data_IF_879410618029
#
_entry.id   IF_879410618029
#
_cell.length_a   1.000
_cell.length_b   1.000
_cell.length_c   1.000
_cell.angle_alpha   90.00
_cell.angle_beta   90.00
_cell.angle_gamma   90.00
#
_symmetry.space_group_name_H-M   'P 1'
#
loop_
_entity.id
_entity.type
_entity.pdbx_description
1 polymer ?
#
# COMPACT_ATOMS: atom_id res chain seq x y z
N UNK A 1 -30.15 -8.45 -5.35
CA UNK A 1 -29.80 -9.95 -5.76
C UNK A 1 -28.75 -10.36 -4.50
N UNK A 2 -29.09 -11.97 -4.11
CA UNK A 2 -28.34 -12.45 -3.41
C UNK A 2 -27.10 -12.59 -3.42
N UNK A 3 -26.26 -11.85 -2.78
CA UNK A 3 -24.77 -12.01 -2.43
C UNK A 3 -24.52 -14.33 -2.70
N UNK A 4 -23.48 -14.63 -3.34
CA UNK A 4 -23.47 -16.01 -3.83
C UNK A 4 -22.19 -16.19 -2.61
N UNK A 5 -22.42 -17.64 -1.79
CA UNK A 5 -21.91 -18.27 -0.84
C UNK A 5 -19.98 -18.37 -1.30
N UNK A 6 -19.42 -18.40 -0.46
CA UNK A 6 -18.20 -18.88 -0.78
C UNK A 6 -18.21 -20.37 -1.41
N UNK A 7 -19.05 -21.61 -0.45
CA UNK A 7 -19.04 -22.47 -1.13
C UNK A 7 -20.11 -22.45 -2.08
N UNK A 8 -20.76 -21.73 -2.73
CA UNK A 8 -21.70 -21.43 -3.80
C UNK A 8 -20.51 -21.44 -5.27
N UNK A 9 -19.88 -20.80 -4.93
CA UNK A 9 -18.54 -20.20 -5.91
C UNK A 9 -17.17 -21.38 -6.13
N UNK A 10 -17.19 -22.02 -5.01
CA UNK A 10 -16.38 -23.17 -5.15
C UNK A 10 -16.91 -24.85 -5.58
N UNK A 11 -18.27 -24.74 -5.51
CA UNK A 11 -19.19 -25.66 -6.48
C UNK A 11 -18.79 -25.79 -7.89
N UNK A 12 -18.60 -24.42 -8.03
CA UNK A 12 -19.14 -23.81 -9.54
C UNK A 12 -17.40 -23.21 -10.48
N UNK A 13 -16.21 -23.04 -9.38
CA UNK A 13 -15.19 -23.36 -10.25
C UNK A 13 -14.45 -24.67 -10.05
N UNK A 14 -14.68 -25.59 -9.41
CA UNK A 14 -14.79 -26.56 -8.97
C UNK A 14 -13.27 -26.78 -7.96
N UNK A 15 -12.71 -28.11 -7.62
CA UNK A 15 -11.36 -27.97 -6.50
C UNK A 15 -10.04 -27.33 -6.77
N UNK A 16 -10.06 -26.09 -5.97
CA UNK A 16 -8.58 -25.53 -5.83
C UNK A 16 -7.49 -26.26 -5.53
N UNK A 17 -6.40 -26.29 -6.68
CA UNK A 17 -5.04 -26.52 -6.84
C UNK A 17 -3.86 -26.01 -7.55
N UNK A 18 -3.14 -26.70 -7.72
CA UNK A 18 -1.86 -26.22 -8.03
C UNK A 18 -1.77 -26.92 -9.85
N UNK A 19 -2.42 -27.40 -10.23
CA UNK A 19 -2.20 -28.24 -11.39
C UNK A 19 -2.81 -27.44 -13.15
N UNK A 20 -2.00 -27.33 -14.21
CA UNK A 20 -2.60 -26.99 -15.39
C UNK A 20 -2.13 -25.66 -15.59
N UNK A 21 -2.52 -24.69 -16.96
CA UNK A 21 -1.28 -24.13 -17.31
C UNK A 21 -2.51 -23.24 -17.42
N UNK A 22 -3.50 -23.21 -17.93
CA UNK A 22 -4.69 -21.86 -18.42
C UNK A 22 -6.34 -22.43 -17.72
N UNK A 23 -7.24 -21.88 -17.55
CA UNK A 23 -8.51 -21.64 -17.09
C UNK A 23 -8.52 -22.65 -15.79
N UNK A 24 -7.82 -22.44 -14.87
CA UNK A 24 -8.09 -24.00 -13.76
C UNK A 24 -8.75 -23.31 -12.29
N UNK A 25 -9.44 -23.94 -12.38
CA UNK A 25 -10.11 -23.42 -11.11
C UNK A 25 -9.86 -22.64 -10.16
N UNK A 26 -8.50 -22.36 -9.85
CA UNK A 26 -7.43 -21.58 -8.92
C UNK A 26 -7.88 -20.03 -9.77
N UNK A 27 -7.28 -20.32 -11.02
CA UNK A 27 -7.14 -19.11 -11.84
C UNK A 27 -8.61 -18.18 -12.19
N UNK A 28 -9.66 -19.19 -12.28
CA UNK A 28 -11.50 -18.84 -11.85
C UNK A 28 -11.64 -18.19 -10.83
N UNK A 29 -11.19 -18.88 -9.49
CA UNK A 29 -11.32 -18.41 -8.55
C UNK A 29 -10.88 -16.75 -7.97
N UNK A 30 -9.72 -17.00 -8.48
CA UNK A 30 -9.17 -15.52 -8.20
C UNK A 30 -9.36 -14.63 -9.33
N UNK A 31 -9.54 -14.67 -9.84
CA UNK A 31 -10.10 -13.99 -11.21
C UNK A 31 -11.95 -13.43 -10.72
N UNK A 32 -12.39 -14.20 -10.15
CA UNK A 32 -13.68 -14.11 -9.80
C UNK A 32 -13.36 -12.82 -8.51
N UNK A 33 -12.39 -13.23 -7.41
CA UNK A 33 -12.18 -12.62 -6.03
C UNK A 33 -11.47 -10.98 -6.83
N UNK A 34 -10.95 -10.96 -7.33
CA UNK A 34 -10.72 -9.30 -8.31
C UNK A 34 -11.60 -8.48 -8.81
N UNK A 35 -12.70 -9.73 -9.39
CA UNK A 35 -13.57 -8.87 -10.27
C UNK A 35 -14.65 -8.70 -9.61
N UNK A 36 -15.18 -9.35 -8.81
CA UNK A 36 -16.24 -9.53 -8.22
C UNK A 36 -16.40 -8.61 -6.76
N UNK A 37 -15.52 -8.80 -5.85
CA UNK A 37 -15.26 -9.07 -4.42
C UNK A 37 -14.34 -7.76 -4.10
N UNK A 38 -15.44 -6.75 -3.98
CA UNK A 38 -14.84 -5.51 -3.84
C UNK A 38 -15.11 -4.65 -1.90
N UNK A 39 -15.94 -5.26 -1.34
CA UNK A 39 -16.57 -4.42 -0.39
C UNK A 39 -15.61 -5.67 0.87
N UNK A 40 -15.46 -4.96 2.24
CA UNK A 40 -14.71 -5.54 3.28
C UNK A 40 -15.85 -7.03 3.89
N UNK A 41 -17.29 -6.15 3.68
CA UNK A 41 -18.03 -6.99 4.11
C UNK A 41 -18.18 -8.75 3.29
N UNK A 42 -17.73 -8.84 2.33
CA UNK A 42 -18.27 -9.53 1.90
C UNK A 42 -16.79 -10.68 1.88
N UNK A 43 -15.59 -10.17 1.75
CA UNK A 43 -14.45 -10.54 2.63
C UNK A 43 -14.64 -11.20 3.67
N UNK A 44 -15.52 -10.82 4.72
CA UNK A 44 -15.30 -10.74 5.85
C UNK A 44 -16.59 -12.14 6.12
N UNK A 45 -17.47 -12.17 5.04
CA UNK A 45 -18.59 -13.20 5.11
C UNK A 45 -17.75 -14.80 4.72
N UNK A 46 -17.21 -14.42 3.58
CA UNK A 46 -15.76 -14.98 3.11
C UNK A 46 -15.12 -16.02 3.75
N UNK A 47 -14.29 -15.30 4.40
CA UNK A 47 -13.29 -15.86 5.72
C UNK A 47 -14.43 -16.75 6.69
N UNK A 48 -15.35 -15.99 7.15
CA UNK A 48 -16.17 -16.83 7.96
C UNK A 48 -16.30 -18.20 7.38
N UNK A 49 -16.75 -18.25 6.27
CA UNK A 49 -17.23 -19.51 5.66
C UNK A 49 -15.72 -20.46 5.71
N UNK A 50 -14.93 -19.85 5.63
CA UNK A 50 -13.32 -20.61 5.39
C UNK A 50 -13.30 -21.37 6.74
N UNK A 51 -13.40 -20.32 8.00
CA UNK A 51 -12.86 -20.57 9.00
C UNK A 51 -13.92 -21.46 9.64
N UNK A 52 -15.28 -21.80 9.32
CA UNK A 52 -16.02 -22.62 9.69
C UNK A 52 -16.25 -23.98 9.11
N UNK A 53 -15.46 -24.35 8.19
CA UNK A 53 -15.54 -25.62 7.84
C UNK A 53 -14.21 -26.11 7.62
N UNK A 54 -13.85 -27.61 7.09
CA UNK A 54 -12.43 -27.51 7.30
C UNK A 54 -11.91 -28.22 6.24
N UNK A 55 -11.02 -28.92 5.92
CA UNK A 55 -10.15 -29.45 4.87
C UNK A 55 -9.65 -28.49 3.95
N UNK A 56 -8.48 -28.93 2.87
CA UNK A 56 -7.53 -28.10 2.11
C UNK A 56 -8.61 -27.07 0.88
N UNK A 57 -9.66 -27.77 0.82
CA UNK A 57 -10.37 -26.70 -0.08
C UNK A 57 -10.84 -24.60 0.45
N UNK A 58 -11.33 -25.45 1.77
CA UNK A 58 -11.48 -23.79 2.68
C UNK A 58 -10.07 -23.18 3.26
N UNK A 59 -9.01 -24.42 2.98
CA UNK A 59 -7.70 -23.58 3.69
C UNK A 59 -7.12 -22.39 2.18
N UNK A 60 -7.37 -23.36 1.34
CA UNK A 60 -6.58 -22.61 -0.40
C UNK A 60 -7.71 -21.58 -0.73
N UNK A 61 -9.14 -21.70 -0.20
CA UNK A 61 -10.14 -20.80 -0.52
C UNK A 61 -9.65 -19.16 0.65
N UNK A 62 -9.34 -19.66 1.95
CA UNK A 62 -8.98 -18.64 3.08
C UNK A 62 -7.70 -17.86 2.63
N UNK A 63 -6.46 -18.63 2.04
CA UNK A 63 -5.37 -18.42 1.40
C UNK A 63 -5.75 -17.08 0.52
N UNK A 64 -6.31 -17.25 -0.58
CA UNK A 64 -6.46 -16.46 -1.48
C UNK A 64 -7.61 -15.41 -1.31
N UNK A 65 -8.55 -15.95 -0.34
CA UNK A 65 -9.08 -14.38 -0.16
C UNK A 65 -8.89 -13.64 0.99
N UNK A 66 -7.70 -13.88 1.80
CA UNK A 66 -6.58 -13.37 2.57
C UNK A 66 -5.92 -12.01 1.64
N UNK A 67 -5.39 -13.01 0.50
CA UNK A 67 -4.64 -12.03 -0.49
C UNK A 67 -5.54 -11.13 -0.92
N UNK A 68 -6.79 -11.66 -1.53
CA UNK A 68 -7.81 -10.29 -2.17
C UNK A 68 -7.81 -9.27 -1.05
N UNK A 69 -8.08 -9.64 0.49
CA UNK A 69 -7.49 -8.23 1.07
C UNK A 69 -6.79 -7.47 1.46
N UNK A 70 -5.30 -8.47 1.09
CA UNK A 70 -4.33 -7.58 0.74
C UNK A 70 -4.17 -6.59 -0.66
N UNK A 71 -4.91 -6.85 -1.20
CA UNK A 71 -5.17 -6.23 -2.54
C UNK A 71 -6.06 -4.74 -2.47
N UNK A 72 -6.93 -5.05 -1.30
CA UNK A 72 -8.26 -4.02 -1.13
C UNK A 72 -7.91 -2.92 0.03
N UNK A 73 -6.11 -3.76 1.32
CA UNK A 73 -5.46 -2.68 1.80
C UNK A 73 -4.52 -1.48 1.09
N UNK A 74 -4.53 -1.92 -0.63
CA UNK A 74 -3.41 -1.23 -1.29
C UNK A 74 -2.28 -1.60 -1.80
N UNK A 75 -1.76 -3.11 -1.25
CA UNK A 75 -0.82 -3.45 -1.77
C UNK A 75 -1.08 -4.21 -3.01
N UNK A 76 0.54 -4.08 -3.50
CA UNK A 76 -0.01 -4.91 -5.09
C UNK A 76 0.37 -6.86 -4.78
N UNK A 77 -0.42 -7.57 -4.71
CA UNK A 77 -0.41 -8.69 -4.26
C UNK A 77 0.00 -10.23 -5.81
N UNK A 78 1.15 -10.63 -5.53
CA UNK A 78 1.44 -11.76 -5.85
C UNK A 78 0.73 -13.38 -4.98
N UNK A 79 -0.12 -13.78 -5.70
CA UNK A 79 -0.74 -14.98 -4.93
C UNK A 79 -0.31 -16.27 -4.76
N UNK A 80 0.39 -16.67 -3.73
CA UNK A 80 1.46 -17.92 -3.93
C UNK A 80 0.70 -19.15 -4.66
N UNK A 81 1.25 -20.60 -4.04
CA UNK A 81 1.44 -22.11 -4.59
C UNK A 81 0.05 -22.34 -3.41
N UNK A 82 -0.95 -23.24 -3.59
CA UNK A 82 -1.34 -24.15 -2.88
C UNK A 82 -0.41 -25.36 -1.98
N UNK A 83 0.72 -25.25 -2.47
CA UNK A 83 1.40 -26.62 -2.05
C UNK A 83 2.54 -26.47 -2.43
N UNK A 84 3.84 -26.60 -1.11
CA UNK A 84 5.19 -26.62 -1.58
C UNK A 84 6.19 -27.33 -2.95
N UNK A 85 6.62 -26.68 -3.87
CA UNK A 85 7.05 -27.47 -4.70
C UNK A 85 8.62 -27.21 -4.72
N UNK A 86 9.75 -28.35 -4.68
CA UNK A 86 11.07 -27.66 -4.70
C UNK A 86 11.56 -27.51 -6.01
N UNK A 87 11.97 -26.40 -5.40
CA UNK A 87 13.20 -25.24 -6.25
C UNK A 87 12.22 -23.93 -6.31
N UNK A 88 10.90 -23.63 -5.88
CA UNK A 88 10.04 -22.80 -5.74
C UNK A 88 9.84 -22.30 -4.67
N UNK A 89 9.70 -21.11 -4.34
CA UNK A 89 9.28 -19.88 -3.11
C UNK A 89 8.22 -20.41 -2.77
N UNK A 90 7.44 -21.25 -1.10
CA UNK A 90 6.78 -21.76 -0.81
C UNK A 90 5.66 -20.59 -0.39
N UNK A 91 5.65 -19.41 -0.17
CA UNK A 91 4.80 -18.51 0.41
C UNK A 91 3.64 -18.33 0.17
N UNK A 92 2.62 -17.99 0.99
CA UNK A 92 1.06 -18.13 0.49
C UNK A 92 0.40 -16.45 -0.37
N UNK A 93 1.44 -15.39 0.45
CA UNK A 93 1.06 -14.20 -0.28
C UNK A 93 2.61 -13.44 -0.67
N UNK A 94 2.47 -12.50 -1.37
CA UNK A 94 4.03 -11.50 -1.82
C UNK A 94 3.42 -10.29 -2.12
N UNK A 95 3.21 -9.85 -0.78
CA UNK A 95 2.49 -7.86 -1.13
C UNK A 95 3.28 -7.20 -1.06
N UNK A 96 3.03 -5.88 -1.74
CA UNK A 96 4.38 -4.67 -2.53
C UNK A 96 3.29 -3.40 -2.24
N UNK A 97 3.66 -2.52 -1.34
CA UNK A 97 3.75 -1.49 -0.90
C UNK A 97 4.16 -0.32 -2.03
N UNK A 98 2.79 0.52 -2.65
CA UNK A 98 3.38 0.80 -3.70
C UNK A 98 3.74 2.05 -3.40
N UNK A 99 3.47 2.99 -2.22
CA UNK A 99 4.36 4.12 -1.90
C UNK A 99 5.77 3.90 -1.41
N UNK A 100 6.25 3.13 -0.88
CA UNK A 100 7.49 2.60 -0.08
C UNK A 100 8.45 1.51 -0.41
N UNK A 101 7.61 1.23 -1.49
CA UNK A 101 8.88 -0.06 -2.02
C UNK A 101 9.02 -0.97 -0.98
N UNK A 102 8.06 -1.33 -0.38
CA UNK A 102 8.07 -2.26 0.69
C UNK A 102 7.11 -3.72 0.62
N UNK A 103 8.13 -4.60 1.37
CA UNK A 103 7.15 -6.08 0.57
C UNK A 103 7.64 -7.10 2.36
N UNK A 104 5.95 -7.53 1.73
CA UNK A 104 5.35 -8.42 3.03
C UNK A 104 5.14 -9.67 2.50
N UNK A 105 5.34 -10.68 3.05
CA UNK A 105 5.73 -11.96 3.04
C UNK A 105 4.90 -12.58 3.64
N UNK A 106 3.75 -13.18 3.28
CA UNK A 106 2.34 -13.41 4.23
C UNK A 106 1.69 -14.78 4.13
N UNK A 107 1.83 -15.61 5.04
CA UNK A 107 1.35 -16.84 5.34
C UNK A 107 0.49 -17.00 6.45
N UNK A 108 -0.67 -17.67 5.68
CA UNK A 108 -2.19 -17.82 5.75
C UNK A 108 -1.93 -18.89 6.87
N UNK A 109 -2.37 -19.12 8.22
CA UNK A 109 -2.77 -20.17 8.64
C UNK A 109 -4.31 -20.44 9.59
N UNK A 110 -5.08 -21.34 8.97
CA UNK A 110 -6.28 -21.75 9.36
C UNK A 110 -6.82 -22.12 11.17
N UNK A 111 -5.82 -23.26 11.02
CA UNK A 111 -5.52 -23.86 12.79
C UNK A 111 -5.56 -24.96 12.76
N UNK A 112 -4.28 -25.56 11.44
CA UNK A 112 -4.13 -26.98 11.46
C UNK A 112 -2.84 -27.07 12.93
N UNK A 113 -2.64 -28.12 13.02
CA UNK A 113 -1.90 -28.48 14.87
C UNK A 113 -0.69 -28.60 14.03
N UNK A 114 -0.10 -28.20 12.90
CA UNK A 114 1.50 -28.34 12.05
C UNK A 114 2.22 -27.32 13.20
N UNK A 115 3.32 -27.71 13.21
CA UNK A 115 3.81 -27.00 14.28
C UNK A 115 4.71 -25.79 13.32
N UNK A 116 4.45 -24.31 13.73
CA UNK A 116 4.39 -23.27 12.55
C UNK A 116 6.16 -22.57 13.03
N UNK A 117 6.65 -22.75 12.50
CA UNK A 117 8.26 -22.27 12.40
C UNK A 117 8.84 -20.91 11.80
N UNK A 118 9.58 -20.23 12.78
CA UNK A 118 10.03 -18.74 12.43
C UNK A 118 10.75 -18.83 10.83
N UNK A 119 11.36 -20.32 10.53
CA UNK A 119 12.29 -20.15 9.63
C UNK A 119 11.89 -20.40 8.21
N UNK A 120 10.81 -20.61 8.06
CA UNK A 120 9.70 -20.73 7.16
C UNK A 120 9.76 -19.27 6.11
N UNK A 121 9.20 -18.35 6.83
CA UNK A 121 9.27 -16.77 6.01
C UNK A 121 10.01 -16.32 5.84
N UNK A 122 11.79 -16.39 6.75
CA UNK A 122 12.56 -15.72 6.85
C UNK A 122 13.44 -16.35 5.52
N UNK A 123 13.26 -18.00 5.33
CA UNK A 123 14.13 -18.68 4.26
C UNK A 123 13.33 -18.14 2.93
N UNK A 124 11.78 -17.60 2.55
CA UNK A 124 11.17 -17.55 1.36
C UNK A 124 11.90 -16.08 1.41
N UNK A 125 11.77 -14.99 2.34
CA UNK A 125 12.33 -13.85 2.01
C UNK A 125 13.49 -14.12 1.89
N UNK A 126 14.83 -14.73 2.12
CA UNK A 126 15.67 -15.39 1.73
C UNK A 126 15.88 -15.75 0.11
N UNK A 127 15.37 -16.43 0.13
CA UNK A 127 14.75 -16.94 -1.60
C UNK A 127 14.74 -16.01 -2.24
N UNK A 128 13.67 -14.65 -1.93
CA UNK A 128 13.23 -13.56 -2.92
C UNK A 128 14.30 -12.61 -3.14
N UNK A 129 14.76 -12.65 -1.83
CA UNK A 129 16.27 -11.85 -2.56
C UNK A 129 17.48 -12.44 -2.98
N UNK A 130 18.03 -13.06 -2.75
CA UNK A 130 18.17 -14.29 -3.55
C UNK A 130 18.29 -14.19 -5.27
N UNK A 131 16.19 -14.04 -5.38
CA UNK A 131 15.83 -14.49 -7.09
C UNK A 131 15.76 -12.37 -7.31
N UNK A 132 16.50 -11.84 -6.66
CA UNK A 132 16.04 -10.27 -6.90
C UNK A 132 14.70 -9.81 -7.05
N UNK A 133 13.43 -10.56 -6.54
CA UNK A 133 12.28 -9.90 -6.31
C UNK A 133 11.90 -9.23 -4.91
N UNK A 134 12.97 -9.25 -4.08
CA UNK A 134 12.61 -8.32 -2.80
C UNK A 134 14.75 -7.86 -3.09
N UNK A 135 14.63 -6.29 -3.07
CA UNK A 135 16.07 -5.54 -3.26
C UNK A 135 17.06 -5.72 -2.05
N UNK A 136 16.21 -6.25 -0.81
CA UNK A 136 16.99 -6.02 0.97
C UNK A 136 16.75 -6.55 1.78
N UNK A 137 17.27 -7.15 2.61
CA UNK A 137 16.34 -7.51 4.25
C UNK A 137 15.59 -6.31 4.37
N UNK A 138 15.99 -5.33 4.56
CA UNK A 138 15.53 -4.50 5.47
C UNK A 138 13.95 -3.60 4.74
N UNK A 139 13.94 -4.33 3.07
CA UNK A 139 12.78 -3.97 2.84
C UNK A 139 11.62 -4.58 2.50
N UNK A 140 11.58 -5.94 3.66
CA UNK A 140 10.98 -6.92 3.63
C UNK A 140 10.25 -7.25 5.35
N UNK A 141 9.49 -7.66 5.37
CA UNK A 141 9.23 -8.75 6.35
C UNK A 141 8.32 -9.80 6.47
N UNK A 142 8.14 -10.78 6.84
CA UNK A 142 7.15 -11.69 7.09
C UNK A 142 6.27 -11.79 8.18
N UNK A 143 4.88 -12.13 7.50
CA UNK A 143 3.39 -11.43 8.34
C UNK A 143 2.95 -12.87 7.94
N UNK A 144 2.85 -13.63 9.90
CA UNK A 144 1.79 -14.63 9.37
C UNK A 144 0.51 -14.09 9.88
N UNK A 145 -0.49 -14.82 9.22
CA UNK A 145 -2.11 -14.41 9.48
C UNK A 145 -2.77 -15.65 9.72
N UNK A 146 -3.13 -15.23 11.13
CA UNK A 146 -3.68 -16.63 12.01
C UNK A 146 -5.48 -16.42 12.44
N UNK A 147 -6.21 -17.62 11.60
CA UNK A 147 -7.40 -17.63 11.43
C UNK A 147 -8.32 -17.70 13.27
N UNK A 148 -7.39 -18.66 13.79
CA UNK A 148 -7.64 -18.36 15.33
C UNK A 148 -6.64 -18.72 16.30
N UNK A 149 -7.46 -18.51 17.23
CA UNK A 149 -5.95 -18.52 18.35
C UNK A 149 -5.51 -19.67 19.11
N UNK A 150 -4.91 -20.41 18.51
CA UNK A 150 -4.39 -21.50 19.45
C UNK A 150 -2.94 -21.62 20.30
N UNK A 151 -2.40 -22.42 20.95
CA UNK A 151 -1.49 -22.73 21.80
C UNK A 151 -0.11 -23.04 20.92
N UNK A 152 0.04 -22.97 19.34
CA UNK A 152 0.59 -23.19 18.31
C UNK A 152 1.26 -21.54 18.13
N UNK A 153 -0.17 -20.81 18.25
CA UNK A 153 0.25 -19.47 17.74
C UNK A 153 1.33 -18.54 18.83
N UNK A 154 0.53 -19.14 20.02
CA UNK A 154 1.45 -18.75 21.06
C UNK A 154 3.09 -18.98 21.44
N UNK A 155 3.37 -20.89 20.77
CA UNK A 155 4.39 -21.17 20.04
C UNK A 155 5.39 -20.10 19.54
N UNK A 156 4.79 -19.67 18.44
CA UNK A 156 5.28 -19.15 17.65
C UNK A 156 5.97 -17.65 18.09
N UNK A 157 5.08 -16.87 18.75
CA UNK A 157 5.36 -15.85 19.44
C UNK A 157 6.50 -15.97 20.31
N UNK A 158 6.31 -16.79 21.19
CA UNK A 158 7.46 -17.24 22.03
C UNK A 158 9.05 -17.75 21.22
N UNK A 159 8.79 -18.09 20.20
CA UNK A 159 10.15 -18.72 19.07
C UNK A 159 10.74 -17.17 18.63
N UNK A 160 9.72 -16.09 18.03
CA UNK A 160 10.08 -14.79 17.64
C UNK A 160 10.86 -14.35 18.59
N UNK A 161 10.26 -14.09 19.35
CA UNK A 161 11.33 -13.66 21.06
C UNK A 161 12.10 -14.09 21.62
N UNK A 162 12.28 -15.43 21.44
CA UNK A 162 13.54 -15.91 21.77
C UNK A 162 14.91 -16.37 20.79
N UNK A 163 14.50 -16.07 19.66
CA UNK A 163 15.56 -15.58 18.26
C UNK A 163 15.57 -14.85 17.79
N UNK A 164 15.01 -13.46 18.55
CA UNK A 164 15.13 -12.33 18.42
C UNK A 164 14.75 -11.54 16.84
N UNK A 165 13.65 -12.28 16.52
CA UNK A 165 13.10 -11.86 15.19
C UNK A 165 12.04 -10.78 15.02
N UNK A 166 12.02 -10.16 16.12
CA UNK A 166 10.96 -8.95 16.51
C UNK A 166 11.16 -8.00 15.54
N UNK A 167 11.75 -7.62 14.58
CA UNK A 167 12.10 -6.82 13.50
C UNK A 167 11.97 -7.22 11.78
N UNK A 168 11.79 -8.82 11.76
CA UNK A 168 11.29 -9.27 10.70
C UNK A 168 10.36 -9.59 10.59
N UNK A 169 9.59 -10.37 11.75
CA UNK A 169 8.46 -11.45 11.69
C UNK A 169 7.11 -10.76 12.67
N UNK A 170 6.20 -10.87 12.08
CA UNK A 170 5.06 -10.03 12.43
C UNK A 170 3.64 -11.26 12.68
N UNK A 171 3.23 -10.93 13.93
CA UNK A 171 1.82 -12.36 13.49
C UNK A 171 0.01 -11.04 14.00
N UNK A 172 -0.56 -11.06 12.71
CA UNK A 172 -1.41 -10.76 13.01
C UNK A 172 -2.79 -11.54 12.59
N UNK A 173 -3.92 -11.52 13.64
CA UNK A 173 -5.11 -12.71 13.50
C UNK A 173 -5.82 -12.03 11.94
N UNK A 174 -6.69 -12.69 11.24
CA UNK A 174 -7.01 -12.53 10.24
C UNK A 174 -8.40 -11.48 10.70
N UNK A 175 -9.07 -11.28 11.72
CA UNK A 175 -10.02 -10.68 12.50
C UNK A 175 -9.43 -8.82 12.80
N UNK A 176 -7.88 -9.02 13.05
CA UNK A 176 -7.42 -7.62 13.08
C UNK A 176 -7.52 -6.98 12.34
N UNK A 177 -6.97 -8.19 11.11
CA UNK A 177 -7.07 -7.57 9.63
C UNK A 177 -7.91 -7.40 8.59
N UNK A 178 -9.16 -7.72 9.16
CA UNK A 178 -10.51 -6.96 8.65
C UNK A 178 -10.66 -5.63 9.33
N UNK A 179 -10.80 -5.79 10.52
CA UNK A 179 -10.73 -4.43 11.25
C UNK A 179 -9.56 -3.23 10.54
N UNK A 180 -8.44 -3.81 9.80
CA UNK A 180 -8.13 -2.47 9.40
C UNK A 180 -8.68 -2.29 7.69
N UNK A 181 -8.73 -3.32 7.03
CA UNK A 181 -9.63 -3.10 6.20
C UNK A 181 -11.32 -2.48 6.20
N UNK A 182 -11.93 -2.43 7.31
CA UNK A 182 -13.17 -1.42 7.55
C UNK A 182 -13.01 -0.46 7.72
N UNK A 183 -11.52 -0.06 8.73
CA UNK A 183 -11.56 1.16 8.77
C UNK A 183 -10.94 2.41 7.58
N UNK A 184 -10.87 1.60 6.79
CA UNK A 184 -9.94 2.36 5.14
C UNK A 184 -11.53 2.14 4.35
N UNK A 185 -11.92 1.49 4.37
CA UNK A 185 -13.10 1.65 3.74
C UNK A 185 -13.84 2.97 4.43
N UNK A 186 -14.21 3.00 5.53
CA UNK A 186 -14.52 4.37 6.27
C UNK A 186 -13.78 5.51 6.30
N UNK A 187 -12.51 5.65 5.19
CA UNK A 187 -11.67 6.55 5.50
C UNK A 187 -11.15 6.90 6.64
N UNK A 188 -11.01 6.21 7.47
CA UNK A 188 -10.33 6.39 9.05
C UNK A 188 -9.11 5.94 8.79
N UNK A 189 -8.52 5.40 8.11
CA UNK A 189 -7.15 4.77 7.68
C UNK A 189 -6.36 4.87 6.05
N UNK A 190 -5.34 5.10 5.94
CA UNK A 190 -4.88 4.82 4.54
C UNK A 190 -3.87 4.05 4.53
N UNK A 191 -3.61 3.36 3.31
CA UNK A 191 -2.70 2.31 2.94
C UNK A 191 -1.49 2.14 4.12
N UNK A 192 -0.94 3.75 3.94
CA UNK A 192 0.67 4.31 4.85
C UNK A 192 0.44 4.04 6.54
N UNK A 193 -1.18 4.11 7.19
CA UNK A 193 -1.23 4.06 8.08
C UNK A 193 -1.22 2.22 8.61
N UNK A 194 -1.77 1.59 7.28
CA UNK A 194 -2.16 0.49 7.44
C UNK A 194 -0.79 -0.12 7.80
N UNK A 195 0.41 -0.16 6.54
CA UNK A 195 1.75 -0.52 6.49
C UNK A 195 2.77 0.08 7.77
N UNK A 196 2.40 1.48 8.27
CA UNK A 196 2.95 1.89 10.19
C UNK A 196 2.21 0.75 11.08
N UNK A 197 1.00 0.40 11.20
CA UNK A 197 0.92 -0.92 11.88
C UNK A 197 1.60 -2.44 12.01
N UNK A 198 1.61 -2.87 10.56
CA UNK A 198 1.66 -3.91 10.30
C UNK A 198 3.13 -4.29 9.93
N UNK A 199 3.89 -2.95 9.81
CA UNK A 199 5.89 -3.35 9.68
C UNK A 199 6.17 -3.19 11.19
N UNK A 200 7.19 -4.02 11.28
CA UNK A 200 8.30 -4.19 12.21
C UNK A 200 8.32 -2.24 12.67
N UNK A 201 7.72 -1.77 13.76
CA UNK A 201 7.92 -0.63 14.57
C UNK A 201 9.25 0.08 14.60
N UNK A 202 9.10 1.17 13.52
CA UNK A 202 11.02 1.97 13.63
C UNK A 202 11.09 2.45 14.77
N UNK A 203 12.54 2.85 15.46
CA UNK A 203 12.18 3.03 16.75
C UNK A 203 11.55 4.71 17.16
N UNK A 204 11.53 5.49 16.09
CA UNK A 204 10.56 6.52 16.59
C UNK A 204 8.84 5.55 16.39
N UNK A 205 8.59 6.37 17.12
CA UNK A 205 6.87 6.21 17.68
C UNK A 205 5.68 7.04 17.36
N UNK A 206 5.99 7.88 16.83
CA UNK A 206 5.48 9.59 16.25
C UNK A 206 4.29 9.27 15.67
N UNK A 207 4.62 8.02 14.74
CA UNK A 207 3.44 7.47 13.45
C UNK A 207 2.84 6.81 14.40
N UNK A 208 2.64 5.80 15.10
CA UNK A 208 1.46 5.55 15.91
C UNK A 208 0.68 6.34 16.94
N UNK A 209 1.59 7.73 17.54
CA UNK A 209 0.80 8.38 18.44
C UNK A 209 -0.07 9.58 17.08
N UNK A 210 0.44 9.73 16.08
CA UNK A 210 -0.42 10.41 15.56
C UNK A 210 -1.74 9.43 14.89
N UNK A 211 -1.43 8.39 14.64
CA UNK A 211 -2.40 7.45 14.58
C UNK A 211 -3.36 7.62 15.43
N UNK A 212 -3.21 7.54 16.95
CA UNK A 212 -4.03 7.41 17.76
C UNK A 212 -4.79 8.93 18.11
N UNK A 213 -3.94 10.03 18.21
CA UNK A 213 -4.54 11.50 18.13
C UNK A 213 -5.37 11.58 17.14
N UNK A 214 -5.48 11.76 15.78
CA UNK A 214 -6.43 11.54 14.79
C UNK A 214 -7.40 10.66 15.54
N UNK A 215 -7.24 9.49 15.95
CA UNK A 215 -8.80 8.65 16.25
C UNK A 215 -9.51 9.17 17.28
N UNK A 216 -8.35 9.72 18.63
CA UNK A 216 -9.17 10.86 19.82
C UNK A 216 -9.88 11.85 19.70
N UNK A 217 -9.51 12.62 18.20
CA UNK A 217 -10.18 13.58 17.95
C UNK A 217 -9.32 14.70 18.45
N UNK A 218 -7.98 14.00 18.96
CA UNK A 218 -7.15 14.81 19.29
C UNK A 218 -6.33 16.22 18.35
N UNK A 219 -6.01 15.43 17.32
CA UNK A 219 -5.36 16.23 15.86
C UNK A 219 -6.59 16.37 15.25
N UNK A 220 -6.71 17.13 14.41
CA UNK A 220 -7.20 17.69 13.17
C UNK A 220 -6.77 16.76 12.31
N UNK A 221 -7.14 16.46 10.95
CA UNK A 221 -6.70 14.97 10.29
C UNK A 221 -5.06 15.60 9.67
N UNK A 222 -4.36 16.62 9.91
CA UNK A 222 -3.23 17.17 9.02
C UNK A 222 -2.08 17.60 9.87
N UNK A 223 -1.58 17.11 11.06
CA UNK A 223 -0.80 17.81 12.04
C UNK A 223 0.43 16.65 12.23
N UNK A 224 1.03 16.24 11.26
CA UNK A 224 1.60 15.51 11.22
C UNK A 224 3.07 15.74 10.01
N UNK A 225 3.22 17.08 9.57
CA UNK A 225 4.42 17.68 9.32
C UNK A 225 5.51 17.91 10.08
N UNK A 226 6.16 17.24 10.53
CA UNK A 226 7.10 17.17 11.96
C UNK A 226 8.68 16.66 11.19
N UNK A 227 9.44 17.66 11.10
CA UNK A 227 10.96 17.04 10.08
C UNK A 227 11.21 16.79 11.57
N UNK A 228 11.97 15.73 11.07
CA UNK A 228 13.65 15.97 10.95
C UNK A 228 14.58 14.62 11.15
N UNK A 229 15.53 14.85 10.91
CA UNK A 229 16.52 14.70 9.41
C UNK A 229 17.71 13.35 9.17
N UNK A 230 18.26 13.46 8.25
CA UNK A 230 18.68 12.75 6.86
C UNK A 230 19.85 11.60 7.84
N UNK A 231 20.35 10.39 7.61
CA UNK A 231 21.50 9.87 7.39
C UNK A 231 21.71 9.18 5.80
N UNK A 232 21.96 9.93 4.86
CA UNK A 232 22.86 8.95 3.24
C UNK A 232 22.62 7.51 2.89
N UNK A 233 21.85 7.33 1.49
CA UNK A 233 23.41 7.72 0.83
C UNK A 233 22.94 7.52 -0.83
N UNK A 234 23.58 7.82 -1.79
CA UNK A 234 23.37 7.83 -3.45
C UNK A 234 22.86 6.58 -4.10
N UNK A 235 22.38 6.42 -5.06
CA UNK A 235 22.29 6.90 -6.60
C UNK A 235 21.28 6.70 -7.25
N UNK A 236 21.85 7.65 -8.50
CA UNK A 236 20.65 7.87 -9.84
C UNK A 236 20.87 6.92 -10.42
N UNK A 237 20.45 5.97 -11.20
CA UNK A 237 19.73 7.02 -12.64
C UNK A 237 19.20 5.97 -13.82
N UNK A 238 17.95 6.27 -14.59
CA UNK A 238 18.11 6.52 -16.28
C UNK A 238 16.22 5.91 -16.22
N UNK A 239 15.85 7.10 -16.92
CA UNK A 239 14.36 6.96 -17.93
C UNK A 239 14.40 6.64 -19.15
N UNK A 240 13.91 5.92 -19.71
CA UNK A 240 13.62 6.34 -21.19
C UNK A 240 12.64 5.59 -21.56
N UNK A 241 11.39 6.11 -22.03
CA UNK A 241 10.39 6.09 -22.75
C UNK A 241 10.00 7.00 -24.26
N UNK A 242 9.47 6.89 -24.86
CA UNK A 242 7.95 6.81 -25.01
C UNK A 242 6.93 6.72 -26.51
N UNK A 243 5.89 6.23 -25.94
CA UNK A 243 4.89 6.53 -26.99
C UNK A 243 3.66 5.79 -27.43
N UNK A 244 2.41 6.20 -27.39
CA UNK A 244 1.44 5.89 -28.25
C UNK A 244 0.64 4.61 -28.63
N UNK A 245 -0.98 4.72 -28.23
CA UNK A 245 -1.83 5.98 -28.03
C UNK A 245 -3.29 5.48 -28.00
N UNK A 246 -3.90 6.08 -27.49
CA UNK A 246 -5.72 6.87 -27.25
C UNK A 246 -6.14 5.19 -26.76
N UNK A 247 -7.13 6.03 -25.91
CA UNK A 247 -8.78 5.50 -25.51
C UNK A 247 -9.16 6.65 -23.86
N UNK A 248 -9.15 7.47 -24.40
CA UNK A 248 -10.82 8.14 -23.61
C UNK A 248 -10.56 8.56 -22.19
N UNK A 249 -10.35 9.70 -21.77
CA UNK A 249 -9.54 10.15 -20.77
C UNK A 249 -11.12 10.67 -20.64
N UNK A 250 -11.99 10.91 -19.47
CA UNK A 250 -12.84 11.51 -18.65
C UNK A 250 -13.06 11.59 -17.66
N UNK A 251 -12.10 10.71 -17.05
CA UNK A 251 -12.08 10.47 -15.29
C UNK A 251 -10.71 10.06 -14.60
N UNK A 252 -9.55 10.69 -15.25
CA UNK A 252 -8.67 10.66 -14.64
C UNK A 252 -7.74 12.11 -14.02
N UNK A 253 -7.53 11.48 -12.81
CA UNK A 253 -6.96 12.91 -11.71
C UNK A 253 -6.30 13.20 -12.40
N UNK A 254 -5.42 14.46 -12.65
CA UNK A 254 -4.21 14.88 -13.17
C UNK A 254 -3.38 14.83 -12.01
N UNK A 255 -2.11 13.20 -12.47
CA UNK A 255 -1.01 13.88 -11.60
C UNK A 255 -0.05 14.61 -11.34
N UNK A 256 0.25 14.30 -9.81
CA UNK A 256 1.39 15.11 -9.34
C UNK A 256 2.82 15.49 -10.21
N UNK A 257 2.97 14.74 -11.25
CA UNK A 257 4.12 14.80 -11.53
C UNK A 257 3.87 16.41 -12.97
N UNK A 258 2.67 16.78 -13.06
CA UNK A 258 2.07 17.54 -14.39
C UNK A 258 1.72 19.13 -13.60
N UNK A 259 2.16 19.09 -12.06
CA UNK A 259 2.24 20.40 -11.68
C UNK A 259 3.61 21.29 -11.53
N UNK A 260 4.69 20.25 -11.48
CA UNK A 260 5.87 20.41 -11.03
C UNK A 260 6.07 21.46 -12.25
N UNK A 261 6.08 21.49 -13.78
CA UNK A 261 6.55 22.83 -14.24
C UNK A 261 5.79 23.98 -14.29
N UNK A 262 4.27 23.68 -13.59
CA UNK A 262 3.67 24.90 -13.29
C UNK A 262 3.53 25.70 -12.55
N UNK A 263 4.10 24.91 -11.25
CA UNK A 263 4.32 25.72 -10.02
C UNK A 263 5.68 26.27 -9.83
N UNK A 264 7.02 25.47 -11.06
CA UNK A 264 8.55 26.37 -10.89
C UNK A 264 8.32 27.64 -11.70
N UNK A 265 7.30 27.83 -12.99
CA UNK A 265 6.86 28.76 -13.68
C UNK A 265 6.35 29.81 -13.00
N UNK A 266 5.39 29.44 -11.74
CA UNK A 266 3.90 30.32 -11.44
C UNK A 266 5.28 30.92 -10.29
N UNK A 267 6.23 29.62 -9.41
CA UNK A 267 6.95 31.05 -8.74
C UNK A 267 7.99 32.12 -9.53
N UNK A 268 8.65 31.81 -10.87
CA UNK A 268 9.68 32.49 -11.65
C UNK A 268 9.06 34.22 -11.93
N UNK A 269 7.54 33.41 -11.95
CA UNK A 269 6.59 34.72 -12.81
C UNK A 269 5.94 35.45 -10.98
N UNK A 270 6.04 35.38 -10.09
CA UNK A 270 6.23 35.78 -9.22
C UNK A 270 7.43 36.58 -8.33
N UNK A 271 8.42 36.58 -9.77
CA UNK A 271 9.89 37.01 -9.11
C UNK A 271 10.64 36.50 -7.89
N UNK A 272 10.09 34.65 -8.20
CA UNK A 272 11.29 33.37 -7.67
C UNK A 272 10.63 33.37 -5.93
N UNK A 273 9.66 33.82 -5.50
CA UNK A 273 8.84 33.98 -4.30
C UNK A 273 7.47 34.21 -4.18
N UNK A 274 6.68 33.97 -3.37
CA UNK A 274 5.25 33.86 -3.75
C UNK A 274 4.73 33.13 -2.17
N UNK A 275 3.83 33.87 -1.83
CA UNK A 275 2.58 33.01 -0.14
C UNK A 275 1.78 32.11 -1.46
N UNK A 276 1.85 30.64 -0.59
CA UNK A 276 0.97 29.74 -1.19
C UNK A 276 0.14 30.02 -1.94
N UNK A 277 -0.89 30.92 -1.09
CA UNK A 277 -2.43 30.93 -1.85
C UNK A 277 -1.91 31.90 -3.30
N UNK A 278 -0.55 32.61 -3.42
CA UNK A 278 -0.64 33.31 -4.79
C UNK A 278 -0.42 32.77 -5.73
N UNK A 279 0.68 31.72 -5.39
CA UNK A 279 1.33 30.35 -6.11
C UNK A 279 0.36 29.95 -6.78
N UNK A 280 -0.62 29.54 -5.69
CA UNK A 280 -1.57 28.13 -6.04
C UNK A 280 -2.55 28.78 -7.23
N UNK A 281 -2.91 29.94 -7.35
CA UNK A 281 -4.16 31.14 -7.73
C UNK A 281 -2.91 31.19 -9.17
N UNK A 282 -1.84 31.25 -9.35
CA UNK A 282 -0.89 31.38 -10.70
C UNK A 282 -1.09 29.66 -11.41
N UNK A 283 -0.68 29.01 -10.49
CA UNK A 283 -0.88 27.64 -10.92
C UNK A 283 -2.25 27.40 -11.61
N UNK A 284 -3.24 27.69 -10.98
CA UNK A 284 -4.42 26.94 -11.50
C UNK A 284 -4.99 28.20 -12.67
N UNK A 285 -4.30 29.31 -12.99
CA UNK A 285 -4.64 29.90 -13.88
C UNK A 285 -3.63 28.96 -15.65
N UNK A 286 -2.16 28.64 -15.05
CA UNK A 286 -1.47 28.38 -16.11
C UNK A 286 -2.05 26.86 -16.67
N UNK A 287 -2.81 26.07 -15.64
CA UNK A 287 -2.90 24.71 -15.82
C UNK A 287 -4.82 24.71 -16.12
N UNK A 288 -5.39 25.34 -16.01
CA UNK A 288 -7.35 25.54 -16.72
C UNK A 288 -7.52 24.87 -17.64
N UNK A 289 -6.72 24.72 -18.42
CA UNK A 289 -7.10 23.98 -19.83
C UNK A 289 -6.62 22.30 -19.57
N UNK A 290 -6.08 22.31 -18.90
CA UNK A 290 -5.61 21.12 -18.45
C UNK A 290 -6.01 20.00 -17.75
N UNK A 291 -6.89 20.74 -16.75
CA UNK A 291 -7.67 20.20 -15.58
C UNK A 291 -8.80 19.76 -15.42
N UNK A 292 -9.54 18.04 -15.88
CA UNK A 292 -10.59 17.89 -15.52
C UNK A 292 -11.10 18.24 -15.03
N UNK A 293 -12.65 17.82 -14.82
CA UNK A 293 -13.61 18.30 -14.12
C UNK A 293 -13.71 17.71 -12.34
N UNK A 294 -13.10 16.36 -12.65
CA UNK A 294 -12.93 15.89 -11.25
C UNK A 294 -12.20 16.61 -10.38
N UNK A 295 -11.23 17.39 -11.06
CA UNK A 295 -10.14 18.19 -10.34
C UNK A 295 -10.46 19.37 -9.34
N UNK A 296 -11.29 19.79 -10.39
CA UNK A 296 -12.67 20.95 -9.49
C UNK A 296 -13.56 20.18 -8.21
N UNK A 297 -13.57 18.82 -7.80
CA UNK A 297 -13.98 18.89 -6.92
C UNK A 297 -13.41 19.40 -5.46
N UNK A 298 -14.88 19.56 -4.48
CA UNK A 298 -14.32 19.89 -3.69
C UNK A 298 -13.96 18.52 -2.52
N UNK A 299 -13.06 18.72 -2.13
CA UNK A 299 -12.28 17.28 -0.93
C UNK A 299 -12.99 17.88 0.09
N UNK A 300 -14.07 17.03 0.78
CA UNK A 300 -14.45 17.01 2.11
C UNK A 300 -13.77 17.18 3.32
N UNK A 301 -12.54 16.87 3.32
CA UNK A 301 -11.41 16.84 4.45
C UNK A 301 -10.85 18.26 4.45
N UNK A 302 -10.71 18.80 3.39
CA UNK A 302 -10.18 20.35 3.48
C UNK A 302 -10.88 21.66 3.09
N UNK A 303 -11.86 21.41 2.35
CA UNK A 303 -12.97 22.60 1.65
C UNK A 303 -12.62 22.87 0.25
N UNK A 304 -10.74 22.02 0.29
CA UNK A 304 -10.51 22.83 -1.26
C UNK A 304 -10.69 22.20 -2.34
N UNK A 305 -10.74 22.90 -3.50
CA UNK A 305 -10.41 21.94 -4.47
C UNK A 305 -8.80 20.77 -5.10
N UNK A 306 -9.53 19.63 -5.70
CA UNK A 306 -8.84 18.22 -5.55
C UNK A 306 -7.39 18.70 -6.00
N UNK A 307 -7.63 19.46 -7.47
CA UNK A 307 -6.32 20.02 -8.11
C UNK A 307 -5.29 20.87 -6.81
N UNK A 308 -6.07 21.70 -6.13
CA UNK A 308 -5.34 23.05 -5.42
C UNK A 308 -4.34 21.88 -4.18
N UNK A 309 -4.85 20.99 -3.84
CA UNK A 309 -4.45 19.79 -2.39
C UNK A 309 -3.15 19.23 -3.74
N UNK A 310 -2.98 18.58 -5.22
CA UNK A 310 -2.24 17.88 -5.56
C UNK A 310 -1.06 18.69 -5.93
N UNK A 311 -1.60 19.86 -6.13
CA UNK A 311 -0.47 20.35 -6.51
C UNK A 311 -0.07 21.07 -5.37
N UNK A 312 -0.20 21.52 -4.04
CA UNK A 312 0.94 21.47 -2.89
C UNK A 312 1.30 20.51 -2.28
N UNK A 313 0.97 18.95 -2.59
CA UNK A 313 1.68 18.15 -2.71
C UNK A 313 2.57 17.94 -3.57
N UNK A 314 2.30 17.86 -4.70
CA UNK A 314 3.39 17.83 -6.05
C UNK A 314 4.98 19.42 -5.58
N UNK A 315 4.69 20.24 -4.98
CA UNK A 315 5.82 21.10 -4.22
C UNK A 315 6.68 20.60 -3.21
N UNK A 316 6.39 19.50 -2.58
CA UNK A 316 7.22 18.88 -1.67
C UNK A 316 8.16 17.41 -2.78
N UNK A 317 7.38 17.29 -3.85
CA UNK A 317 8.51 16.78 -5.19
C UNK A 317 9.39 17.97 -5.74
N UNK A 318 9.10 18.82 -5.58
CA UNK A 318 9.66 19.56 -5.98
C UNK A 318 11.03 20.02 -4.77
N UNK A 319 10.35 20.07 -3.89
CA UNK A 319 11.37 20.20 -2.60
C UNK A 319 12.93 19.40 -2.49
N UNK A 320 12.25 17.88 -2.68
CA UNK A 320 12.80 16.62 -2.76
C UNK A 320 13.97 16.32 -3.99
N UNK A 321 13.26 16.96 -5.16
CA UNK A 321 14.49 17.63 -6.12
C UNK A 321 15.20 18.88 -6.09
N UNK A 322 15.51 19.77 -5.26
CA UNK A 322 16.06 20.75 -4.80
C UNK A 322 15.48 22.32 -5.64
N UNK A 323 14.52 21.64 -6.39
CA UNK A 323 14.12 23.05 -7.03
C UNK A 323 13.15 23.89 -6.70
N UNK A 324 12.52 23.81 -5.60
CA UNK A 324 11.97 24.49 -4.52
C UNK A 324 12.74 24.65 -3.11
N UNK A 325 12.91 25.72 -2.86
CA UNK A 325 13.90 25.81 -1.41
C UNK A 325 12.65 24.95 -0.19
N UNK A 326 13.59 24.38 1.08
CA UNK A 326 13.08 23.41 2.08
C UNK A 326 13.20 24.75 2.77
N UNK A 327 14.05 25.83 3.26
CA UNK A 327 14.48 26.32 4.34
C UNK A 327 13.73 28.07 4.55
N UNK A 328 12.27 28.05 3.33
CA UNK A 328 11.73 29.08 2.80
C UNK A 328 10.53 29.88 4.38
N UNK A 329 10.14 30.93 4.59
CA UNK A 329 9.36 30.80 5.94
C UNK A 329 7.92 30.28 5.98
N UNK A 330 7.30 30.12 6.83
CA UNK A 330 6.49 29.55 6.82
C UNK A 330 4.79 30.04 6.09
N UNK A 331 4.57 29.34 4.95
CA UNK A 331 3.67 29.91 3.79
C UNK A 331 3.82 30.80 2.64
N UNK A 332 5.63 30.79 2.94
CA UNK A 332 6.30 31.28 1.67
C UNK A 332 6.84 29.98 0.72
N UNK A 333 6.52 30.19 -0.69
CA UNK A 333 7.35 28.97 -1.28
C UNK A 333 8.15 30.16 -2.52
N UNK A 334 9.63 29.32 -2.83
CA UNK A 334 10.80 30.53 -3.16
C UNK A 334 11.18 28.72 -3.96
N UNK A 335 11.49 29.63 -5.36
CA UNK A 335 12.54 28.71 -6.62
C UNK A 335 13.94 28.79 -5.96
N UNK A 336 14.45 27.75 -6.33
CA UNK A 336 16.06 27.87 -5.94
C UNK A 336 16.70 27.90 -7.13
N UNK A 337 17.86 28.20 -7.57
CA UNK A 337 18.79 28.43 -8.65
C UNK A 337 18.90 26.87 -9.39
N UNK A 338 18.56 26.64 -9.04
CA UNK A 338 18.55 24.58 -9.53
C UNK A 338 16.80 24.73 -10.06
N UNK A 339 15.69 25.39 -9.71
CA UNK A 339 14.29 25.51 -10.26
C UNK A 339 14.04 26.20 -11.14
N UNK A 340 14.98 27.54 -11.30
CA UNK A 340 15.36 28.69 -12.51
C UNK A 340 16.04 27.49 -13.70
N UNK A 341 17.07 27.35 -13.20
CA UNK A 341 17.64 26.61 -14.09
C UNK A 341 16.78 25.51 -15.24
N UNK A 342 15.98 24.70 -14.14
CA UNK A 342 14.95 23.60 -14.56
C UNK A 342 14.39 24.05 -15.54
N UNK A 343 13.71 25.08 -15.43
CA UNK A 343 12.75 26.09 -16.18
C UNK A 343 13.66 26.66 -17.73
N UNK A 344 14.76 27.23 -17.64
CA UNK A 344 15.73 27.90 -18.62
C UNK A 344 16.68 27.09 -19.43
N UNK A 345 16.72 25.95 -19.19
CA UNK A 345 17.35 24.88 -20.13
C UNK A 345 16.19 24.21 -20.79
#
# INVERSE_FOLDING_TARGET
MTVATLTQILALVGKLDDAGAADTPRMRFRSYLQSHITDIGQIRAWIGECLDNSGDQYSRALQDTVNRLGELLGFQVTYGRYQGVRGEIGFDGHWVSPSKDFHIVAEVKTSEVYPIKTSALVGYIDALISDHRIPSRDQASGLYIVGRSTPEISQLENSILAERRTDQLRIISVHSLLTLGEMMEKQSLNHADILSLIIPASPRIDSIVGLMARFAGYLPPEDYDAETPDIDDESQSNLDEPNSQKRLHKSVITPQSAYEIPILKALDELGGSGKKKDVLKRVGELMQDMLPEIDYEILPSTGEQRWYNTAAWARNTLIKKGLVKNDSPRGLWEISDEGKRYLGG
#
